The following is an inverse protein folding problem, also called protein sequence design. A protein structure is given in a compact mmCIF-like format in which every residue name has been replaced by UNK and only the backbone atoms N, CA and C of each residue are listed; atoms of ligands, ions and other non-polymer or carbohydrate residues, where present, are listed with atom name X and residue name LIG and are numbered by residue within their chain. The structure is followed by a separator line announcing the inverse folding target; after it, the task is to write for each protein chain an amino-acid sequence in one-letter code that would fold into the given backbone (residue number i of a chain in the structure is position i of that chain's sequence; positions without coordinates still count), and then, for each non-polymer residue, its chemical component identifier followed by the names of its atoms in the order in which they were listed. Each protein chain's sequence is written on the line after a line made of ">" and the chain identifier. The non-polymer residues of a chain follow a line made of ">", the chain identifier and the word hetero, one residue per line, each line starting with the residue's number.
data_IF_825532863076
#
_entry.id   IF_825532863076
#
_cell.length_a   1.000
_cell.length_b   1.000
_cell.length_c   1.000
_cell.angle_alpha   90.00
_cell.angle_beta   90.00
_cell.angle_gamma   90.00
#
_symmetry.space_group_name_H-M   'P 1'
#
loop_
_entity.id
_entity.type
_entity.pdbx_description
1 polymer ?
#
# COMPACT_ATOMS: atom_id res chain seq x y z
N UNK A 1 -17.15 -0.76 -17.00
CA UNK A 1 -16.87 -1.22 -15.27
C UNK A 1 -16.73 -0.18 -14.42
N UNK A 2 -16.85 -0.22 -13.71
CA UNK A 2 -17.17 1.35 -12.75
C UNK A 2 -15.53 1.33 -12.23
N UNK A 3 -14.83 2.26 -11.95
CA UNK A 3 -13.79 2.32 -11.19
C UNK A 3 -13.72 1.92 -10.33
N UNK A 4 -14.41 1.58 -8.94
CA UNK A 4 -15.27 0.90 -7.76
C UNK A 4 -14.82 -0.32 -8.32
N UNK A 5 -15.28 -1.20 -9.17
CA UNK A 5 -15.03 -2.92 -9.67
C UNK A 5 -13.36 -2.96 -9.85
N UNK A 6 -12.61 -2.60 -9.65
CA UNK A 6 -11.42 -2.11 -9.78
C UNK A 6 -10.20 -2.92 -8.46
N UNK A 7 -9.34 -4.41 -8.81
CA UNK A 7 -8.86 -4.39 -7.60
C UNK A 7 -8.01 -3.31 -6.83
N UNK A 8 -7.52 -2.48 -7.43
CA UNK A 8 -6.38 -1.39 -6.82
C UNK A 8 -7.33 -0.63 -6.03
N UNK A 9 -9.50 -0.48 -6.61
CA UNK A 9 -10.06 0.53 -6.01
C UNK A 9 -10.19 -0.77 -4.38
N UNK A 10 -10.10 -1.91 -4.53
CA UNK A 10 -10.37 -2.14 -3.60
C UNK A 10 -8.94 -2.15 -2.63
N UNK A 11 -8.12 -2.64 -2.92
CA UNK A 11 -6.84 -2.48 -2.02
C UNK A 11 -6.73 -1.23 -1.76
N UNK A 12 -7.20 -0.15 -2.47
CA UNK A 12 -6.96 1.25 -1.67
C UNK A 12 -8.25 1.72 -0.66
N UNK A 13 -9.19 1.11 -1.41
CA UNK A 13 -10.02 1.10 0.00
C UNK A 13 -10.10 0.78 1.23
N UNK A 14 -9.15 -0.73 1.21
CA UNK A 14 -8.87 -1.41 2.66
C UNK A 14 -7.74 -0.44 3.25
N UNK A 15 -6.77 0.50 2.06
CA UNK A 15 -6.20 0.85 3.04
C UNK A 15 -6.29 2.70 3.91
N UNK A 16 -7.38 3.31 3.18
CA UNK A 16 -8.23 4.30 3.63
C UNK A 16 -8.96 4.06 5.07
N UNK A 17 -9.83 2.80 4.93
CA UNK A 17 -10.49 2.25 6.01
C UNK A 17 -9.87 1.66 6.96
N UNK A 18 -8.89 0.48 7.01
CA UNK A 18 -7.88 0.31 8.16
C UNK A 18 -6.90 1.37 8.64
N UNK A 19 -6.12 2.16 8.31
CA UNK A 19 -5.26 3.27 8.63
C UNK A 19 -6.49 4.97 9.22
N UNK A 20 -7.13 4.54 8.75
CA UNK A 20 -8.41 6.07 8.99
C UNK A 20 -7.34 7.28 9.08
N UNK A 21 -6.28 7.80 8.35
CA UNK A 21 -6.02 8.71 7.81
C UNK A 21 -6.22 9.83 6.95
N UNK A 22 -7.05 9.27 6.27
CA UNK A 22 -7.39 9.83 4.78
C UNK A 22 -8.94 9.56 4.84
N UNK A 23 -9.97 10.93 4.32
CA UNK A 23 -11.25 10.71 4.15
C UNK A 23 -11.91 9.45 3.14
N UNK A 24 -12.73 8.77 3.25
CA UNK A 24 -13.66 8.40 1.63
C UNK A 24 -13.00 8.76 0.61
N UNK A 25 -13.57 10.33 0.68
CA UNK A 25 -13.53 11.36 -0.97
C UNK A 25 -12.06 11.03 -1.65
N UNK A 26 -11.03 10.63 -0.69
CA UNK A 26 -9.59 10.58 -1.16
C UNK A 26 -9.33 9.38 -2.32
N UNK A 27 -9.83 8.62 -2.55
CA UNK A 27 -10.39 7.43 -3.12
C UNK A 27 -9.26 8.09 -4.49
N UNK A 28 -10.14 8.52 -5.25
CA UNK A 28 -9.79 9.03 -6.36
C UNK A 28 -8.28 9.65 -6.37
N UNK A 29 -8.08 10.33 -5.73
CA UNK A 29 -6.04 10.72 -5.32
C UNK A 29 -4.92 9.90 -4.98
N UNK A 30 -5.74 8.89 -4.39
CA UNK A 30 -4.79 7.24 -3.96
C UNK A 30 -5.08 6.59 -5.45
N UNK A 31 -6.10 6.71 -5.78
CA UNK A 31 -5.92 5.56 -7.26
C UNK A 31 -5.07 6.45 -8.29
N UNK A 32 -4.68 7.78 -8.46
CA UNK A 32 -4.24 8.31 -9.38
C UNK A 32 -2.53 8.18 -9.23
N UNK A 33 -2.48 8.13 -7.85
CA UNK A 33 -0.66 8.13 -7.14
C UNK A 33 -0.71 6.83 -7.43
N UNK A 34 -1.47 5.64 -7.26
CA UNK A 34 -0.64 4.13 -7.86
C UNK A 34 -0.31 4.02 -9.08
N UNK A 35 -0.88 4.91 -9.76
CA UNK A 35 -0.05 4.65 -11.46
C UNK A 35 1.14 5.27 -11.10
N UNK A 36 1.45 5.92 -10.35
CA UNK A 36 3.11 6.67 -10.33
C UNK A 36 3.93 5.75 -9.69
N UNK A 37 2.86 4.84 -8.55
CA UNK A 37 3.94 4.44 -7.32
C UNK A 37 4.52 3.32 -8.44
N UNK A 38 3.94 2.94 -9.45
CA UNK A 38 4.29 1.63 -9.93
C UNK A 38 5.43 1.65 -10.60
N UNK A 39 6.33 3.18 -10.83
CA UNK A 39 7.65 3.76 -11.24
C UNK A 39 8.33 4.18 -10.00
N UNK A 40 7.85 5.24 -9.45
CA UNK A 40 8.41 6.05 -8.05
C UNK A 40 7.88 5.31 -6.70
N UNK A 41 9.41 5.24 -5.82
CA UNK A 41 8.67 4.91 -4.71
C UNK A 41 7.98 6.40 -4.28
N UNK A 42 5.98 5.81 -3.09
CA UNK A 42 4.98 6.59 -2.55
C UNK A 42 5.63 7.70 -2.32
N UNK A 43 6.70 7.81 -1.30
CA UNK A 43 7.32 9.05 -0.69
C UNK A 43 7.68 9.43 -1.56
N UNK A 44 7.89 9.74 -3.04
CA UNK A 44 8.12 10.87 -3.64
C UNK A 44 7.26 11.27 -4.51
N UNK A 45 6.25 10.04 -5.14
CA UNK A 45 5.14 10.30 -5.65
C UNK A 45 4.02 11.67 -4.66
N UNK A 46 4.14 11.09 -3.28
CA UNK A 46 3.34 11.79 -2.27
C UNK A 46 3.81 13.72 -2.20
N UNK A 47 5.40 13.54 -2.02
CA UNK A 47 5.94 14.68 -1.91
C UNK A 47 5.47 16.03 -2.83
N UNK A 48 4.89 14.97 -4.27
CA UNK A 48 4.72 16.17 -5.60
C UNK A 48 3.54 16.10 -5.58
N UNK A 49 2.40 15.22 -5.04
CA UNK A 49 0.96 15.72 -4.95
C UNK A 49 1.02 16.80 -3.68
N UNK A 50 1.37 16.96 -2.73
CA UNK A 50 1.34 17.95 -1.76
C UNK A 50 2.10 19.33 -2.39
N UNK A 51 2.65 19.46 -2.96
CA UNK A 51 2.99 20.90 -3.79
C UNK A 51 2.21 20.81 -5.01
N UNK A 52 1.13 19.61 -5.68
CA UNK A 52 0.41 20.44 -6.40
C UNK A 52 -0.94 21.79 -5.73
N UNK A 53 -0.97 22.54 -6.87
CA UNK A 53 -1.98 23.76 -6.56
C UNK A 53 -1.79 24.20 -5.26
N UNK A 54 -2.81 24.81 -4.80
CA UNK A 54 -2.94 25.92 -3.93
C UNK A 54 -2.16 25.49 -2.58
N UNK A 55 -1.35 26.47 -1.94
CA UNK A 55 -0.71 25.78 -0.72
C UNK A 55 -1.17 26.05 0.38
N UNK A 56 -1.19 25.98 1.73
CA UNK A 56 -1.57 26.21 2.91
C UNK A 56 -0.05 27.52 2.86
N UNK A 57 -0.93 28.68 3.86
CA UNK A 57 -0.18 29.75 4.33
C UNK A 57 0.72 29.29 5.42
N UNK A 58 1.95 30.22 5.81
CA UNK A 58 2.33 29.90 6.47
C UNK A 58 1.54 30.24 8.38
N UNK A 59 0.46 30.54 8.44
CA UNK A 59 -0.32 30.30 9.28
C UNK A 59 -1.13 29.23 9.94
N UNK A 60 -1.80 29.03 8.37
CA UNK A 60 -2.09 27.27 8.50
C UNK A 60 -1.20 25.93 8.68
N UNK A 61 -0.19 26.76 8.07
CA UNK A 61 1.11 25.00 8.77
C UNK A 61 1.20 24.98 10.21
N UNK A 62 1.22 26.39 10.51
CA UNK A 62 1.90 26.53 11.63
C UNK A 62 0.66 25.59 12.98
N UNK A 63 -0.52 26.15 12.61
CA UNK A 63 -1.76 25.41 13.40
C UNK A 63 -1.76 23.90 13.16
N UNK A 64 -1.47 23.59 11.85
CA UNK A 64 -1.60 21.91 11.38
C UNK A 64 -0.49 21.37 12.03
N UNK A 65 0.89 22.02 12.76
CA UNK A 65 1.85 21.29 13.38
C UNK A 65 3.18 21.04 12.00
N UNK A 66 2.85 21.93 10.88
CA UNK A 66 4.07 21.51 9.63
C UNK A 66 5.00 22.77 9.72
N UNK A 67 6.37 21.88 9.47
CA UNK A 67 6.82 22.65 8.96
C UNK A 67 6.96 23.94 8.27
N UNK A 68 7.31 25.15 8.44
CA UNK A 68 7.10 26.65 7.28
C UNK A 68 7.35 26.34 5.81
N UNK A 69 8.63 24.99 5.82
CA UNK A 69 9.04 24.97 4.40
C UNK A 69 8.71 23.72 3.79
N UNK A 70 7.60 22.65 4.60
CA UNK A 70 6.83 21.73 3.74
C UNK A 70 6.13 22.01 2.89
N UNK A 71 5.96 21.56 1.90
CA UNK A 71 4.83 21.45 0.43
C UNK A 71 3.48 20.54 1.26
N UNK A 72 2.58 21.13 1.36
CA UNK A 72 1.14 20.79 1.78
C UNK A 72 -0.07 21.78 1.14
N UNK A 73 -0.70 20.98 0.18
CA UNK A 73 -1.42 21.63 -0.56
C UNK A 73 -3.03 21.79 0.39
N UNK A 74 -4.02 23.18 0.16
CA UNK A 74 -4.88 22.92 0.46
C UNK A 74 -5.99 21.80 0.26
N UNK A 75 -5.81 20.74 -0.71
CA UNK A 75 -6.22 19.88 -1.21
C UNK A 75 -6.04 18.68 -0.79
N UNK A 76 -4.42 18.17 -0.65
CA UNK A 76 -4.35 17.28 -0.21
C UNK A 76 -4.71 17.26 1.72
N UNK A 77 -4.54 18.54 2.28
CA UNK A 77 -4.66 18.93 3.86
C UNK A 77 -6.31 18.70 3.89
N UNK A 78 -6.95 18.96 2.87
CA UNK A 78 -7.97 18.56 2.77
C UNK A 78 -8.77 17.29 2.75
N UNK A 79 -8.14 16.11 2.06
CA UNK A 79 -8.50 15.00 2.27
C UNK A 79 -7.97 14.31 3.54
N UNK A 80 -7.30 14.91 4.19
CA UNK A 80 -7.24 14.29 6.09
C UNK A 80 -8.32 14.40 7.23
N UNK A 81 -8.17 12.88 7.65
CA UNK A 81 -8.81 13.13 8.83
C UNK A 81 -8.87 14.04 9.83
N UNK A 82 -9.39 13.47 11.38
CA UNK A 82 -8.34 14.34 12.64
C UNK A 82 -7.43 13.59 12.89
N UNK A 83 -7.46 12.09 12.64
CA UNK A 83 -6.43 11.10 12.67
C UNK A 83 -5.24 11.54 11.84
N UNK A 84 -5.86 11.43 10.68
CA UNK A 84 -4.69 12.09 9.53
C UNK A 84 -3.82 14.16 9.69
N UNK A 85 -4.36 14.53 10.02
CA UNK A 85 -4.23 15.85 10.43
C UNK A 85 -2.74 15.72 11.69
N UNK A 86 -2.84 14.77 12.58
CA UNK A 86 -2.14 14.51 13.25
C UNK A 86 -0.19 14.03 12.53
N UNK A 87 -0.48 13.75 11.44
CA UNK A 87 0.76 12.95 10.54
C UNK A 87 0.59 13.57 9.38
N UNK A 88 0.30 15.18 9.01
CA UNK A 88 0.05 15.38 7.77
C UNK A 88 0.98 15.31 6.40
N UNK A 89 2.41 15.01 6.75
CA UNK A 89 3.18 15.13 6.04
C UNK A 89 3.06 13.38 5.64
N UNK A 90 2.91 12.82 6.14
CA UNK A 90 2.96 11.04 5.89
C UNK A 90 1.84 9.96 5.57
N UNK A 91 0.35 10.91 5.89
CA UNK A 91 -1.06 9.77 6.09
C UNK A 91 -1.35 9.83 4.33
N UNK A 92 -0.93 10.57 3.16
CA UNK A 92 -0.79 9.91 2.08
C UNK A 92 0.60 8.88 1.62
N UNK A 93 1.46 9.12 2.26
CA UNK A 93 2.43 8.33 1.64
C UNK A 93 2.01 6.57 2.62
N UNK A 94 1.94 6.66 3.85
CA UNK A 94 1.43 5.65 4.09
C UNK A 94 0.44 4.59 3.70
N UNK A 95 -0.39 5.34 3.71
CA UNK A 95 -2.18 4.96 2.55
C UNK A 95 -1.51 4.13 1.56
N UNK A 96 -0.78 5.06 0.55
CA UNK A 96 0.15 4.98 -0.85
C UNK A 96 0.07 3.27 -0.65
N UNK A 97 1.57 3.30 0.52
CA UNK A 97 2.45 2.06 0.89
C UNK A 97 1.60 1.07 1.02
N UNK A 98 0.51 1.14 1.70
CA UNK A 98 -0.30 -0.04 2.02
C UNK A 98 -0.94 -0.70 1.07
N UNK A 99 -1.44 -0.12 0.09
CA UNK A 99 -2.21 -0.15 -1.27
C UNK A 99 -1.11 -0.52 -1.78
N UNK A 100 -0.12 -0.37 -2.02
CA UNK A 100 1.09 -1.07 -2.94
C UNK A 100 1.30 -2.18 -2.39
N UNK A 101 2.07 -2.71 -1.70
CA UNK A 101 2.05 -3.81 -1.02
C UNK A 101 1.04 -5.07 -1.57
N UNK A 102 -0.16 -4.50 -1.43
CA UNK A 102 -1.41 -5.43 -2.00
C UNK A 102 -1.11 -5.70 -3.20
N UNK A 103 -0.87 -4.67 -4.13
CA UNK A 103 -1.08 -4.41 -5.29
C UNK A 103 0.58 -5.48 -6.13
N UNK A 104 1.34 -5.14 -4.93
CA UNK A 104 2.63 -5.73 -5.03
C UNK A 104 2.83 -7.26 -5.32
N UNK A 105 1.66 -7.76 -4.36
CA UNK A 105 1.40 -9.23 -4.22
C UNK A 105 0.57 -9.93 -4.58
N UNK A 106 -0.24 -9.07 -5.42
CA UNK A 106 -0.94 -9.62 -6.69
C UNK A 106 -0.60 -9.86 -7.52
N UNK A 107 0.45 -8.63 -7.83
CA UNK A 107 1.31 -8.81 -9.71
C UNK A 107 2.05 -10.29 -9.22
N UNK A 108 2.59 -10.63 -7.99
CA UNK A 108 3.87 -11.79 -7.89
C UNK A 108 3.48 -13.08 -8.12
N UNK A 109 1.53 -12.89 -7.53
CA UNK A 109 0.86 -14.24 -7.77
C UNK A 109 0.12 -14.65 -9.49
N UNK A 110 -0.10 -12.89 -9.86
CA UNK A 110 -0.28 -13.54 -11.07
C UNK A 110 0.96 -13.68 -12.13
N UNK A 111 1.87 -13.24 -12.14
CA UNK A 111 2.58 -13.71 -13.10
C UNK A 111 3.07 -15.16 -12.46
N UNK A 112 3.29 -15.73 -11.28
CA UNK A 112 3.23 -17.07 -11.34
C UNK A 112 2.37 -18.08 -11.86
N UNK A 113 1.31 -17.27 -12.31
CA UNK A 113 0.27 -18.29 -13.01
C UNK A 113 0.90 -18.68 -14.68
N UNK A 114 1.44 -17.75 -14.60
CA UNK A 114 2.84 -18.45 -16.14
C UNK A 114 3.08 -19.31 -16.47
N UNK A 115 2.28 -20.47 -17.54
CA UNK A 115 2.72 -21.89 -18.22
C UNK A 115 4.71 -21.97 -17.49
N UNK A 116 5.10 -20.74 -17.63
CA UNK A 116 6.81 -20.77 -17.56
C UNK A 116 7.31 -21.16 -16.11
N UNK A 117 6.05 -20.95 -15.12
CA UNK A 117 6.73 -21.31 -13.51
C UNK A 117 5.88 -22.52 -13.13
N UNK A 118 5.07 -23.71 -14.11
CA UNK A 118 4.68 -24.81 -13.87
C UNK A 118 3.86 -25.14 -12.19
N UNK A 119 3.73 -26.37 -12.49
CA UNK A 119 2.67 -26.87 -11.43
C UNK A 119 3.35 -27.10 -10.15
N UNK A 120 4.82 -26.84 -9.65
CA UNK A 120 5.02 -27.03 -8.20
C UNK A 120 5.41 -25.68 -7.79
N UNK A 121 5.10 -25.26 -8.01
CA UNK A 121 5.58 -23.15 -8.17
C UNK A 121 4.80 -23.22 -6.69
N UNK A 122 5.67 -22.71 -5.69
CA UNK A 122 5.11 -22.49 -4.26
C UNK A 122 5.75 -21.53 -3.61
N UNK A 123 4.86 -20.86 -2.65
CA UNK A 123 5.14 -18.98 -2.21
C UNK A 123 5.25 -19.08 -1.00
N UNK A 124 6.58 -18.48 -0.17
CA UNK A 124 6.59 -18.04 1.12
C UNK A 124 6.24 -16.47 1.72
N UNK A 125 5.33 -16.55 2.56
CA UNK A 125 5.10 -14.89 2.98
C UNK A 125 6.26 -14.73 3.77
N UNK A 126 6.83 -13.72 3.32
CA UNK A 126 8.20 -12.54 4.10
C UNK A 126 7.51 -11.53 4.86
N UNK A 127 8.47 -11.16 5.46
CA UNK A 127 7.98 -9.82 5.85
C UNK A 127 9.19 -9.33 6.37
N UNK A 128 9.37 -8.22 6.26
CA UNK A 128 10.42 -6.82 6.69
C UNK A 128 10.82 -6.84 7.67
N UNK A 129 9.39 -6.57 8.81
CA UNK A 129 9.45 -6.05 9.90
C UNK A 129 9.14 -6.81 10.87
N UNK A 130 9.66 -7.59 12.07
CA UNK A 130 9.37 -8.93 12.76
C UNK A 130 8.17 -8.62 13.86
N UNK A 131 7.33 -7.45 13.48
CA UNK A 131 6.46 -7.21 14.87
C UNK A 131 5.02 -7.70 14.71
N UNK A 132 4.70 -7.99 14.07
CA UNK A 132 3.19 -8.17 13.30
C UNK A 132 2.74 -9.94 13.45
N UNK A 133 1.98 -10.00 14.53
CA UNK A 133 1.24 -11.68 14.60
C UNK A 133 0.22 -11.78 13.58
N UNK A 134 -0.11 -11.28 13.03
CA UNK A 134 -0.71 -11.59 12.04
C UNK A 134 -0.18 -12.23 10.82
N UNK A 135 1.20 -11.18 10.49
CA UNK A 135 1.67 -11.77 9.55
C UNK A 135 2.79 -12.75 9.61
N UNK A 136 2.87 -12.84 11.17
CA UNK A 136 4.19 -14.39 11.69
C UNK A 136 3.37 -15.37 11.49
N UNK A 137 2.02 -15.16 11.59
CA UNK A 137 0.94 -16.73 11.43
C UNK A 137 1.25 -16.69 9.87
N UNK A 138 1.07 -16.37 9.41
CA UNK A 138 1.18 -16.33 7.89
C UNK A 138 2.48 -17.12 7.49
N UNK A 139 3.49 -16.28 7.92
CA UNK A 139 5.27 -16.86 7.35
C UNK A 139 4.78 -18.34 8.14
N UNK A 140 4.19 -19.03 9.31
CA UNK A 140 4.16 -20.36 9.80
C UNK A 140 4.02 -21.54 8.83
N UNK A 141 3.21 -21.13 7.48
CA UNK A 141 3.06 -22.25 6.89
C UNK A 141 3.25 -22.23 6.12
N UNK A 142 4.84 -21.74 5.66
CA UNK A 142 5.91 -21.81 4.90
C UNK A 142 5.94 -21.95 3.30
N UNK A 143 6.09 -23.07 2.75
CA UNK A 143 5.83 -22.93 0.91
C UNK A 143 4.39 -23.67 1.06
N UNK A 144 3.49 -22.53 0.57
CA UNK A 144 2.36 -22.79 -0.21
C UNK A 144 1.91 -23.04 -1.40
N UNK A 145 0.98 -23.51 -1.93
CA UNK A 145 0.31 -23.18 -2.88
C UNK A 145 -0.16 -21.51 -3.59
N UNK A 146 -0.55 -21.49 -4.54
CA UNK A 146 -1.28 -20.13 -4.82
C UNK A 146 -2.39 -19.90 -4.32
N UNK A 147 -3.45 -20.62 -4.19
CA UNK A 147 -4.89 -20.28 -3.99
C UNK A 147 -4.79 -20.19 -2.64
N UNK A 148 -3.75 -20.68 -2.03
CA UNK A 148 -3.48 -20.40 -0.03
C UNK A 148 -2.77 -18.94 0.16
N UNK A 149 -2.20 -18.22 -1.02
CA UNK A 149 -1.01 -17.19 -0.57
C UNK A 149 -2.71 -15.84 -0.50
N UNK A 150 -2.12 -15.26 0.58
CA UNK A 150 -2.90 -14.03 1.21
C UNK A 150 -2.35 -12.57 0.58
N UNK A 151 -3.43 -12.20 -0.57
CA UNK A 151 -2.87 -11.03 -1.31
C UNK A 151 -3.31 -9.75 -0.64
N UNK A 152 -4.25 -9.78 0.22
CA UNK A 152 -4.69 -8.95 1.30
C UNK A 152 -3.82 -8.60 2.58
N UNK A 153 -3.93 -7.67 3.34
CA UNK A 153 -3.39 -7.70 4.84
C UNK A 153 -4.17 -8.41 5.64
N UNK A 154 -3.33 -9.22 6.76
CA UNK A 154 -4.37 -10.05 7.56
C UNK A 154 -5.14 -9.05 8.44
N UNK A 155 -6.55 -9.07 8.75
CA UNK A 155 -7.43 -8.57 9.39
C UNK A 155 -6.66 -8.73 10.63
N UNK A 156 -6.34 -8.97 11.27
CA UNK A 156 -5.18 -8.93 12.43
C UNK A 156 -3.93 -8.57 12.14
N UNK A 157 -3.66 -7.68 11.13
CA UNK A 157 -2.07 -6.97 10.88
C UNK A 157 -2.13 -5.46 11.96
N UNK A 158 -1.33 -5.74 12.29
CA UNK A 158 -0.76 -4.22 13.51
C UNK A 158 0.25 -3.45 12.98
N UNK A 159 0.35 -3.69 11.64
CA UNK A 159 1.40 -2.60 11.40
C UNK A 159 0.68 -1.68 9.81
N UNK A 160 1.11 -0.52 10.11
CA UNK A 160 0.54 0.32 9.05
C UNK A 160 0.42 -0.23 7.78
N UNK A 161 1.88 -0.15 7.29
CA UNK A 161 2.09 -0.17 5.61
C UNK A 161 1.80 -1.92 5.37
N UNK A 162 1.72 -3.08 6.55
CA UNK A 162 2.02 -4.29 6.29
C UNK A 162 2.93 -4.56 5.24
N UNK A 163 3.79 -4.90 5.32
CA UNK A 163 5.19 -5.01 4.83
C UNK A 163 5.41 -6.60 4.29
N UNK A 164 4.15 -7.19 4.28
CA UNK A 164 4.20 -8.65 4.45
C UNK A 164 4.70 -8.84 2.54
N UNK A 165 5.28 -9.48 2.28
CA UNK A 165 5.35 -10.06 0.85
C UNK A 165 5.47 -11.42 0.53
N UNK A 166 5.90 -11.65 -0.46
CA UNK A 166 5.60 -13.28 -0.86
C UNK A 166 6.89 -13.30 -1.85
N UNK A 167 7.25 -14.20 -1.93
CA UNK A 167 8.78 -15.12 -2.27
C UNK A 167 8.00 -16.16 -3.05
N UNK A 168 8.30 -16.37 -4.55
CA UNK A 168 8.42 -17.19 -5.08
C UNK A 168 9.38 -18.61 -5.06
N UNK A 169 9.39 -19.52 -5.16
CA UNK A 169 10.27 -21.01 -4.92
C UNK A 169 9.63 -21.98 -6.08
N UNK A 170 10.43 -22.38 -7.06
CA UNK A 170 10.56 -23.14 -8.19
C UNK A 170 11.13 -24.04 -7.98
N UNK A 171 11.03 -25.08 -8.21
CA UNK A 171 11.81 -26.27 -8.49
C UNK A 171 12.04 -26.61 -10.32
N UNK A 172 13.80 -26.09 -10.70
CA UNK A 172 13.86 -26.05 -11.73
C UNK A 172 14.36 -27.48 -12.24
N UNK A 173 14.55 -28.36 -11.28
CA UNK A 173 14.76 -29.60 -11.95
C UNK A 173 14.44 -30.52 -12.13
N UNK A 174 12.54 -30.43 -12.07
CA UNK A 174 12.01 -31.33 -12.19
C UNK A 174 11.34 -31.14 -13.87
N UNK A 175 12.01 -30.14 -14.25
CA UNK A 175 11.73 -29.56 -15.66
C UNK A 175 12.85 -30.80 -16.83
N UNK A 176 13.90 -30.72 -16.18
CA UNK A 176 14.95 -31.42 -17.26
C UNK A 176 14.61 -33.02 -17.93
#
# INVERSE_FOLDING_TARGET
>A
MSVEDSFDAHAALEAIGSLGYLQPSALSSILALLQDAVIEHPKKVCARYRGTGAQLSHAEKRVAGVRANALLSRQAFGELTERGKTIPLQAHELTLLRAEFTLCRKSLISRAKDPEFGPDTRFTHVQFSARCQGCARLKSFGRVPAEYVQIMPPIDCETETCDLMIDLHMDWLVRA
#
